data_IF_499750908986
#
_entry.id   IF_499750908986
#
_cell.length_a   1.000
_cell.length_b   1.000
_cell.length_c   1.000
_cell.angle_alpha   90.00
_cell.angle_beta   90.00
_cell.angle_gamma   90.00
#
_symmetry.space_group_name_H-M   'P 1'
#
loop_
_entity.id
_entity.type
_entity.pdbx_description
1 polymer ?
#
# COMPACT_ATOMS: atom_id res chain seq x y z
N UNK A 1 -51.41 25.10 8.69
CA UNK A 1 -49.90 25.34 8.33
C UNK A 1 -49.70 23.96 7.43
N UNK A 2 -49.41 24.58 6.00
CA UNK A 2 -49.74 23.91 4.91
C UNK A 2 -48.89 22.54 4.82
N UNK A 3 -49.83 21.34 4.21
CA UNK A 3 -49.20 19.65 3.95
C UNK A 3 -47.98 19.78 2.57
N UNK A 4 -48.42 21.14 1.79
CA UNK A 4 -47.36 20.89 0.64
C UNK A 4 -45.54 21.75 1.25
N UNK A 5 -45.93 22.70 2.03
CA UNK A 5 -44.69 22.78 2.27
C UNK A 5 -43.79 21.94 3.51
N UNK A 6 -44.50 21.17 4.31
CA UNK A 6 -44.13 20.29 5.07
C UNK A 6 -43.23 18.91 4.15
N UNK A 7 -44.06 18.47 2.65
CA UNK A 7 -43.90 17.77 2.21
C UNK A 7 -42.03 18.04 1.02
N UNK A 8 -42.43 19.38 0.77
CA UNK A 8 -41.07 19.85 0.00
C UNK A 8 -39.94 19.95 1.16
N UNK A 9 -39.90 19.91 2.26
CA UNK A 9 -38.60 19.58 3.32
C UNK A 9 -38.35 18.33 3.70
N UNK A 10 -39.57 17.41 3.59
CA UNK A 10 -39.23 16.02 3.64
C UNK A 10 -38.44 15.54 2.12
N UNK A 11 -39.00 16.12 1.51
CA UNK A 11 -38.30 16.00 -0.25
C UNK A 11 -36.86 16.08 0.21
N UNK A 12 -36.99 17.50 0.61
CA UNK A 12 -35.42 18.20 0.36
C UNK A 12 -34.73 17.01 1.15
N UNK A 13 -34.51 16.93 2.82
CA UNK A 13 -34.02 16.30 3.59
C UNK A 13 -33.60 14.60 3.33
N UNK A 14 -34.68 14.69 2.33
CA UNK A 14 -34.32 13.13 2.26
C UNK A 14 -33.36 13.11 0.68
N UNK A 15 -33.29 13.98 -0.24
CA UNK A 15 -32.76 14.17 -1.03
C UNK A 15 -31.12 13.98 -0.89
N UNK A 16 -31.17 15.48 0.38
CA UNK A 16 -29.63 15.65 0.82
C UNK A 16 -28.78 14.46 1.40
N UNK A 17 -30.00 13.57 2.28
CA UNK A 17 -29.21 12.38 2.99
C UNK A 17 -28.82 10.92 2.02
N UNK A 18 -29.75 10.69 0.94
CA UNK A 18 -29.00 10.15 0.05
C UNK A 18 -27.79 10.64 -0.76
N UNK A 19 -27.62 11.77 -1.31
CA UNK A 19 -26.52 12.64 -1.98
C UNK A 19 -25.19 12.38 -0.79
N UNK A 20 -25.40 12.29 0.57
CA UNK A 20 -24.31 11.98 1.33
C UNK A 20 -24.34 10.26 1.28
N UNK A 21 -24.02 9.28 0.63
CA UNK A 21 -24.03 8.54 0.41
C UNK A 21 -23.65 7.42 -0.64
N UNK A 22 -23.60 8.32 -1.30
CA UNK A 22 -23.50 8.36 -3.15
C UNK A 22 -21.97 8.74 -3.41
N UNK A 23 -20.99 9.42 -2.53
CA UNK A 23 -19.65 9.28 -2.23
C UNK A 23 -18.75 8.43 -1.76
N UNK A 24 -19.50 6.91 -1.62
CA UNK A 24 -19.05 6.00 -1.59
C UNK A 24 -17.82 5.79 -2.90
N UNK A 25 -16.27 6.61 -2.05
CA UNK A 25 -15.07 6.39 -3.25
C UNK A 25 -15.26 5.38 -4.02
N UNK A 26 -14.98 6.11 -4.96
CA UNK A 26 -14.38 5.43 -6.40
C UNK A 26 -12.68 5.12 -6.72
N UNK A 27 -12.54 4.77 -5.25
CA UNK A 27 -10.99 4.25 -5.37
C UNK A 27 -10.95 2.91 -4.75
N UNK A 28 -10.37 2.30 -5.46
CA UNK A 28 -10.17 0.80 -5.43
C UNK A 28 -9.11 0.41 -4.12
N UNK A 29 -9.63 -0.21 -2.93
CA UNK A 29 -8.62 -0.87 -2.14
C UNK A 29 -7.12 -1.26 -2.64
N UNK A 30 -6.31 -0.89 -1.74
CA UNK A 30 -4.90 -1.06 -2.59
C UNK A 30 -4.42 -2.08 -1.57
N UNK A 31 -3.81 -3.17 -1.35
CA UNK A 31 -3.52 -4.00 -0.63
C UNK A 31 -1.93 -4.06 -0.90
N UNK A 32 -0.50 -3.81 -0.50
CA UNK A 32 0.95 -4.69 -0.42
C UNK A 32 0.83 -5.53 0.38
N UNK A 33 1.60 -7.16 0.17
CA UNK A 33 1.76 -7.65 0.99
C UNK A 33 3.47 -7.90 0.56
N UNK A 34 3.91 -7.50 1.43
CA UNK A 34 5.18 -8.62 1.19
C UNK A 34 5.75 -9.30 2.31
N UNK A 35 6.35 -9.90 1.79
CA UNK A 35 7.67 -11.16 2.33
C UNK A 35 8.81 -10.58 2.74
N UNK A 36 9.18 -11.42 3.71
CA UNK A 36 10.98 -11.21 4.29
C UNK A 36 11.65 -12.39 3.69
N UNK A 37 12.83 -11.58 2.98
CA UNK A 37 14.03 -12.43 2.42
C UNK A 37 13.44 -13.62 1.71
N UNK A 38 12.13 -14.04 1.01
CA UNK A 38 11.52 -14.99 0.20
C UNK A 38 12.36 -14.99 -1.23
N UNK A 39 12.88 -15.70 -1.33
CA UNK A 39 13.65 -16.29 -2.55
C UNK A 39 12.69 -16.27 -3.83
N UNK A 40 12.83 -15.94 -4.99
CA UNK A 40 12.00 -16.14 -6.44
C UNK A 40 11.15 -17.35 -6.21
N UNK A 41 12.04 -18.46 -6.34
CA UNK A 41 12.06 -20.05 -6.31
C UNK A 41 11.73 -20.65 -5.14
N UNK A 42 11.03 -19.76 -4.42
CA UNK A 42 10.25 -20.47 -2.86
C UNK A 42 8.65 -20.31 -3.19
N UNK A 43 8.32 -20.16 -4.36
CA UNK A 43 6.74 -20.21 -5.11
C UNK A 43 6.70 -21.28 -6.18
N UNK A 44 5.49 -21.32 -5.79
CA UNK A 44 5.04 -22.85 -6.87
C UNK A 44 4.98 -22.24 -8.42
N UNK A 45 4.18 -21.30 -8.81
CA UNK A 45 4.45 -20.47 -10.09
C UNK A 45 5.59 -19.99 -10.61
N UNK A 46 6.29 -20.18 -9.69
CA UNK A 46 7.92 -19.68 -10.17
C UNK A 46 8.46 -20.78 -10.96
N UNK A 47 7.83 -22.64 -11.13
CA UNK A 47 8.26 -23.63 -11.17
C UNK A 47 9.12 -24.26 -10.51
N UNK A 48 9.10 -24.27 -8.83
CA UNK A 48 9.43 -25.07 -8.14
C UNK A 48 8.62 -26.14 -7.99
N UNK A 49 8.36 -27.56 -8.75
CA UNK A 49 7.03 -28.21 -7.70
C UNK A 49 7.21 -28.68 -6.56
N UNK A 50 8.40 -28.96 -5.77
CA UNK A 50 9.12 -29.31 -4.12
C UNK A 50 7.76 -27.81 -3.69
N UNK A 51 6.99 -26.45 -4.02
CA UNK A 51 6.64 -25.77 -2.64
C UNK A 51 4.99 -25.72 -3.66
N UNK A 52 4.70 -26.05 -1.73
CA UNK A 52 3.29 -25.67 -2.07
C UNK A 52 2.94 -24.50 -1.50
N UNK A 53 2.05 -23.53 -2.98
CA UNK A 53 1.71 -22.31 -2.53
C UNK A 53 0.55 -21.77 -3.03
N UNK A 54 -0.75 -22.53 -2.49
CA UNK A 54 -1.71 -22.97 -3.65
C UNK A 54 -2.12 -21.18 -3.86
N UNK A 55 -2.67 -20.92 -2.84
CA UNK A 55 -2.87 -18.92 -2.64
C UNK A 55 -2.24 -18.07 -3.19
N UNK A 56 -0.69 -18.28 -3.53
CA UNK A 56 0.57 -17.55 -4.48
C UNK A 56 -0.01 -17.83 -5.50
N UNK A 57 -0.16 -18.73 -6.02
CA UNK A 57 -0.44 -19.83 -7.64
C UNK A 57 -1.43 -19.27 -8.26
N UNK A 58 -2.65 -19.52 -7.03
CA UNK A 58 -4.15 -18.80 -7.58
C UNK A 58 -4.24 -17.38 -8.17
N UNK A 59 -3.76 -16.12 -6.94
CA UNK A 59 -2.44 -15.27 -7.32
C UNK A 59 -2.66 -14.52 -8.67
N UNK A 60 -1.63 -15.60 -9.05
CA UNK A 60 -0.89 -15.49 -9.92
C UNK A 60 -1.33 -16.04 -11.72
N UNK A 61 -2.14 -16.96 -11.01
CA UNK A 61 -3.27 -17.21 -12.42
C UNK A 61 -4.11 -16.33 -12.76
N UNK A 62 -4.79 -15.42 -11.55
CA UNK A 62 -5.75 -14.30 -11.81
C UNK A 62 -5.02 -13.33 -12.36
N UNK A 63 -3.88 -12.21 -11.95
CA UNK A 63 -3.30 -11.49 -11.89
C UNK A 63 -2.00 -11.61 -13.20
N UNK A 64 -1.12 -10.43 -12.63
CA UNK A 64 -0.18 -10.35 -13.42
C UNK A 64 1.13 -10.66 -13.13
N UNK A 65 1.53 -11.79 -12.99
CA UNK A 65 3.34 -12.16 -12.67
C UNK A 65 4.12 -11.98 -13.62
N UNK A 66 5.04 -10.91 -12.52
CA UNK A 66 6.53 -10.08 -13.02
C UNK A 66 7.39 -11.52 -12.85
N UNK A 67 8.16 -12.61 -13.87
CA UNK A 67 8.99 -13.43 -13.86
C UNK A 67 10.21 -12.64 -13.21
N UNK A 68 10.33 -11.58 -13.56
CA UNK A 68 11.97 -10.46 -13.62
C UNK A 68 11.80 -9.42 -12.78
N UNK A 69 10.97 -9.60 -11.45
CA UNK A 69 11.45 -8.66 -10.85
C UNK A 69 12.21 -8.28 -9.84
N UNK A 70 13.07 -7.36 -9.46
CA UNK A 70 14.34 -7.17 -8.80
C UNK A 70 14.04 -6.17 -7.87
N UNK A 71 14.54 -6.56 -6.73
CA UNK A 71 14.56 -5.49 -5.37
C UNK A 71 15.76 -4.54 -6.02
N UNK A 72 15.47 -3.14 -5.66
CA UNK A 72 16.58 -1.83 -5.57
C UNK A 72 17.77 -2.17 -4.88
N UNK A 73 17.46 -3.17 -3.80
CA UNK A 73 18.86 -3.31 -2.95
C UNK A 73 18.63 -4.97 -2.29
N UNK A 74 19.46 -5.35 -1.88
CA UNK A 74 19.55 -6.71 -1.66
C UNK A 74 19.32 -6.55 0.22
N UNK A 75 19.92 -5.55 0.67
CA UNK A 75 19.27 -5.15 2.07
C UNK A 75 17.91 -4.76 2.30
N UNK A 76 17.39 -4.78 3.21
CA UNK A 76 16.03 -4.76 4.11
C UNK A 76 15.58 -3.31 4.28
N UNK A 77 16.49 -2.78 4.67
CA UNK A 77 16.55 -0.87 5.05
C UNK A 77 16.11 -0.02 3.61
N UNK A 78 17.14 -0.30 2.66
CA UNK A 78 17.63 0.36 2.00
C UNK A 78 16.28 -0.17 0.72
N UNK A 79 16.13 -1.20 0.42
CA UNK A 79 15.13 -1.83 -1.13
C UNK A 79 13.52 -1.48 -0.06
N UNK A 80 13.22 -1.49 1.40
CA UNK A 80 12.23 -0.35 1.61
C UNK A 80 11.97 0.58 1.54
N UNK A 81 13.49 1.26 1.56
CA UNK A 81 13.43 3.09 1.50
C UNK A 81 12.73 3.01 -0.01
N UNK A 82 13.24 2.51 -1.31
CA UNK A 82 13.17 2.38 -2.46
C UNK A 82 11.78 2.21 -2.72
N UNK A 83 11.26 1.08 -2.48
CA UNK A 83 9.81 0.53 -2.47
C UNK A 83 8.69 1.62 -2.18
N UNK A 84 8.96 2.35 -0.76
CA UNK A 84 8.19 3.39 -0.35
C UNK A 84 8.16 5.10 -0.71
N UNK A 85 9.48 5.17 -1.70
CA UNK A 85 9.62 6.15 -1.99
C UNK A 85 9.83 6.07 -3.61
N UNK A 86 10.07 5.50 -4.16
CA UNK A 86 10.33 5.40 -5.79
C UNK A 86 11.59 5.67 -6.07
N UNK A 87 12.83 5.87 -5.24
CA UNK A 87 14.13 6.58 -5.45
C UNK A 87 14.83 4.88 -5.42
N UNK A 88 15.95 5.08 -5.88
CA UNK A 88 17.31 4.38 -5.60
C UNK A 88 17.83 4.62 -4.77
N UNK A 89 18.93 3.36 -4.04
CA UNK A 89 19.60 3.71 -2.93
C UNK A 89 20.27 5.00 -2.96
N UNK A 90 20.75 5.32 -4.33
CA UNK A 90 21.80 6.17 -4.90
C UNK A 90 20.88 7.88 -3.99
N UNK A 91 19.51 8.00 -4.65
CA UNK A 91 18.64 8.94 -4.63
C UNK A 91 18.47 8.74 -3.27
N UNK A 92 18.15 8.30 -2.67
CA UNK A 92 17.36 8.50 -1.20
C UNK A 92 18.44 7.92 -0.08
N UNK A 93 19.72 7.94 -0.31
CA UNK A 93 21.20 7.83 0.78
C UNK A 93 21.13 7.09 1.14
N UNK A 94 20.78 5.93 1.14
CA UNK A 94 20.37 4.49 1.96
C UNK A 94 21.44 2.96 1.14
N UNK A 95 22.74 3.03 1.26
CA UNK A 95 23.44 2.33 0.41
C UNK A 95 23.15 0.70 1.33
N UNK A 96 22.96 0.52 2.39
CA UNK A 96 23.37 -0.10 3.12
C UNK A 96 22.43 -0.09 4.36
N UNK A 97 22.72 -0.91 5.45
CA UNK A 97 21.67 -0.82 7.02
C UNK A 97 22.27 0.64 7.62
N UNK A 98 21.74 1.33 7.67
CA UNK A 98 21.77 2.59 8.35
C UNK A 98 20.24 3.71 8.69
N UNK A 99 20.67 4.83 9.20
CA UNK A 99 19.57 5.74 9.44
C UNK A 99 18.75 5.42 8.85
N UNK A 100 17.64 5.68 8.34
CA UNK A 100 16.84 5.95 7.48
C UNK A 100 16.43 7.91 7.59
N UNK A 101 16.09 8.48 6.70
CA UNK A 101 15.91 10.26 6.55
C UNK A 101 14.59 9.74 7.60
N UNK A 102 14.56 10.53 8.34
CA UNK A 102 13.14 11.54 9.23
C UNK A 102 12.46 11.50 8.07
N UNK A 103 12.61 12.37 6.95
CA UNK A 103 11.94 12.74 6.13
C UNK A 103 12.33 12.82 4.53
N UNK A 104 11.27 12.03 3.67
CA UNK A 104 11.43 12.23 2.02
C UNK A 104 10.22 13.03 1.37
N UNK A 105 11.13 13.33 0.27
CA UNK A 105 10.18 14.47 0.09
C UNK A 105 8.62 14.08 -0.57
N UNK A 106 8.80 12.80 -1.22
CA UNK A 106 7.86 11.80 -1.22
C UNK A 106 7.81 10.43 -0.86
N UNK A 107 6.45 9.79 -0.23
CA UNK A 107 6.14 8.36 0.65
C UNK A 107 5.00 8.48 -0.19
N UNK A 108 4.99 6.84 -0.78
CA UNK A 108 3.88 6.53 -1.46
C UNK A 108 2.57 6.53 0.21
N UNK A 109 2.81 6.42 1.41
CA UNK A 109 1.65 6.40 2.37
C UNK A 109 1.40 7.40 2.36
N UNK A 110 2.12 8.53 2.11
CA UNK A 110 1.63 10.11 2.59
C UNK A 110 1.55 10.51 1.20
N UNK A 111 1.71 10.02 -0.13
CA UNK A 111 0.47 10.40 -1.13
C UNK A 111 -0.42 9.82 -1.12
N UNK A 112 -0.55 8.81 -0.90
CA UNK A 112 -2.03 7.82 -0.66
C UNK A 112 -3.03 8.56 0.11
N UNK A 113 -2.22 8.89 1.34
CA UNK A 113 -3.37 9.45 2.34
C UNK A 113 -3.76 11.14 1.40
N UNK A 114 -3.10 11.91 1.48
CA UNK A 114 -3.52 12.97 0.41
C UNK A 114 -4.23 13.09 -0.40
N UNK A 115 -4.43 11.94 -1.28
CA UNK A 115 -5.42 11.45 -2.24
C UNK A 115 -6.76 10.81 -1.48
N UNK A 116 -6.66 10.59 -0.25
CA UNK A 116 -8.10 10.57 0.59
C UNK A 116 -8.49 8.76 1.05
N UNK A 117 -7.04 8.67 0.87
CA UNK A 117 -6.81 7.15 1.58
C UNK A 117 -6.83 7.19 3.09
N UNK A 118 -7.40 5.76 3.52
CA UNK A 118 -7.29 5.49 4.68
C UNK A 118 -5.40 4.98 4.83
N UNK A 119 -4.36 5.31 4.93
CA UNK A 119 -3.26 4.02 4.90
C UNK A 119 -2.75 3.51 6.61
N UNK A 120 -2.61 2.66 6.44
CA UNK A 120 -2.01 1.25 7.55
C UNK A 120 -1.16 0.08 7.13
N UNK A 121 -0.28 0.21 7.86
CA UNK A 121 0.86 -1.03 8.19
C UNK A 121 0.88 -2.24 9.30
N UNK A 122 0.91 -3.12 8.92
CA UNK A 122 1.14 -4.28 10.66
C UNK A 122 2.23 -5.09 9.73
N UNK A 123 3.36 -5.55 10.65
CA UNK A 123 4.29 -6.30 10.46
C UNK A 123 5.31 -5.77 10.32
N UNK A 124 6.53 -6.02 9.60
CA UNK A 124 7.93 -5.40 9.65
C UNK A 124 7.66 -4.04 8.70
N UNK A 125 7.91 -3.10 9.20
CA UNK A 125 8.26 -1.65 8.82
C UNK A 125 9.80 -1.75 8.59
N UNK A 126 10.63 -1.49 9.17
CA UNK A 126 11.83 -1.49 9.15
C UNK A 126 12.00 -0.35 8.19
N UNK A 127 11.64 0.80 8.88
CA UNK A 127 11.14 2.41 7.71
C UNK A 127 11.44 3.29 9.28
N UNK A 128 11.59 3.09 10.24
CA UNK A 128 11.78 4.40 11.20
C UNK A 128 13.31 4.53 11.70
N UNK A 129 13.63 5.91 12.04
CA UNK A 129 15.14 5.88 11.84
C UNK A 129 14.86 5.29 13.75
N UNK A 130 16.05 4.50 13.76
CA UNK A 130 16.44 3.73 14.94
C UNK A 130 16.67 4.82 16.37
N UNK A 131 15.84 4.86 16.75
CA UNK A 131 15.72 5.78 17.81
C UNK A 131 16.85 4.96 18.74
N UNK A 132 18.02 5.33 19.03
CA UNK A 132 19.06 4.86 19.79
C UNK A 132 18.36 5.49 21.16
N UNK A 133 17.81 4.67 21.98
CA UNK A 133 17.54 4.93 23.27
C UNK A 133 19.35 4.94 24.13
N UNK A 134 19.99 6.53 24.59
CA UNK A 134 20.47 7.16 25.00
C UNK A 134 20.35 6.49 26.47
#
# INVERSE_FOLDING_TARGET
MNTLTNLKYTLAVTAGLCSSFAYAQNHPHIILIMTDQQRADAIGCMGNDAVISPNLDALAAEGTLFMNGYSSCPSSTPARAGLLTGLSPWHHGLLGYGKVSPEYKYEMPQMLKDAGYYTFGIGKMHWHPQRVKH
#
